data_IF_692411345489
#
_entry.id   IF_692411345489
#
_cell.length_a   1.000
_cell.length_b   1.000
_cell.length_c   1.000
_cell.angle_alpha   90.00
_cell.angle_beta   90.00
_cell.angle_gamma   90.00
#
_symmetry.space_group_name_H-M   'P 1'
#
loop_
_entity.id
_entity.type
_entity.pdbx_description
1 polymer ?
#
# COMPACT_ATOMS: atom_id res chain seq x y z
N UNK A 1 -17.15 0.94 -3.37
CA UNK A 1 -16.74 2.33 -2.75
C UNK A 1 -15.33 2.94 -3.28
N UNK A 2 -15.17 3.92 -4.29
CA UNK A 2 -13.69 4.56 -3.86
C UNK A 2 -13.40 5.07 -2.28
N UNK A 3 -12.08 4.68 -2.06
CA UNK A 3 -11.90 5.37 -0.79
C UNK A 3 -11.43 6.62 -0.94
N UNK A 4 -12.07 7.57 -0.04
CA UNK A 4 -12.12 9.24 -0.10
C UNK A 4 -9.83 9.08 -0.19
N UNK A 5 -9.44 10.56 0.11
CA UNK A 5 -8.21 10.42 0.45
C UNK A 5 -7.99 10.11 1.93
N UNK A 6 -8.85 10.81 2.54
CA UNK A 6 -8.53 10.80 4.18
C UNK A 6 -8.50 9.28 4.49
N UNK A 7 -9.31 8.57 3.83
CA UNK A 7 -9.61 6.67 3.98
C UNK A 7 -7.77 6.17 3.68
N UNK A 8 -7.52 7.08 2.58
CA UNK A 8 -6.53 6.33 1.80
C UNK A 8 -5.16 7.48 2.67
N UNK A 9 -5.41 8.24 3.32
CA UNK A 9 -4.36 8.51 4.14
C UNK A 9 -3.69 8.18 5.81
N UNK A 10 -5.12 7.69 6.21
CA UNK A 10 -5.60 6.23 7.10
C UNK A 10 -5.02 4.94 7.33
N UNK A 11 -5.47 4.62 5.95
CA UNK A 11 -4.85 3.57 5.19
C UNK A 11 -3.41 3.12 5.35
N UNK A 12 -2.23 4.01 4.80
CA UNK A 12 -1.34 4.21 4.67
C UNK A 12 -0.67 4.32 6.69
N UNK A 13 -1.46 4.71 7.61
CA UNK A 13 -1.22 5.37 8.90
C UNK A 13 -1.41 3.82 9.22
N UNK A 14 -2.29 3.14 9.22
CA UNK A 14 -2.67 1.49 9.51
C UNK A 14 -1.74 0.73 9.18
N UNK A 15 -1.56 1.04 7.93
CA UNK A 15 -0.53 -0.27 7.80
C UNK A 15 0.86 -0.35 7.64
N UNK A 16 1.53 1.17 8.18
CA UNK A 16 2.86 0.97 9.40
C UNK A 16 2.39 1.37 10.54
N UNK A 17 1.37 1.22 11.09
CA UNK A 17 1.22 0.46 12.78
C UNK A 17 1.17 -1.01 12.64
N UNK A 18 0.46 -1.54 11.74
CA UNK A 18 0.70 -2.89 11.66
C UNK A 18 1.99 -3.33 11.95
N UNK A 19 3.16 -3.14 10.79
CA UNK A 19 4.05 -3.04 10.49
C UNK A 19 4.71 -3.20 11.76
N UNK A 20 4.91 -2.22 12.62
CA UNK A 20 5.12 -1.86 13.68
C UNK A 20 4.77 -2.88 14.80
N UNK A 21 3.73 -3.47 14.98
CA UNK A 21 3.09 -4.07 15.79
C UNK A 21 3.41 -5.54 15.54
N UNK A 22 3.65 -5.79 14.32
CA UNK A 22 4.53 -7.09 14.14
C UNK A 22 5.62 -7.21 14.23
N UNK A 23 6.50 -6.18 14.51
CA UNK A 23 8.01 -5.93 14.66
C UNK A 23 8.09 -6.24 16.31
N UNK A 24 6.98 -5.40 16.97
CA UNK A 24 7.06 -5.58 18.20
C UNK A 24 6.59 -6.92 19.10
N UNK A 25 5.48 -8.05 18.18
CA UNK A 25 5.62 -9.15 18.31
C UNK A 25 6.53 -9.96 18.11
N UNK A 26 7.81 -9.60 17.55
CA UNK A 26 8.87 -10.47 17.27
C UNK A 26 8.38 -10.89 16.19
N UNK A 27 8.15 -10.42 15.03
CA UNK A 27 8.29 -11.25 13.52
C UNK A 27 9.38 -10.65 13.24
N UNK A 28 10.43 -10.53 12.07
CA UNK A 28 11.28 -10.60 11.41
C UNK A 28 11.64 -9.38 10.42
N UNK A 29 9.97 -9.49 9.71
CA UNK A 29 10.06 -8.60 8.67
C UNK A 29 8.14 -8.64 8.60
N UNK A 30 7.59 -8.18 7.64
CA UNK A 30 6.23 -8.06 7.21
C UNK A 30 6.50 -7.78 5.46
N UNK A 31 5.64 -8.88 4.77
CA UNK A 31 5.34 -8.52 3.17
C UNK A 31 3.74 -7.68 3.22
N UNK A 32 3.99 -6.94 2.32
CA UNK A 32 3.17 -6.26 1.67
C UNK A 32 2.27 -6.75 0.69
N UNK A 33 0.72 -6.94 0.51
CA UNK A 33 0.32 -7.39 -0.37
C UNK A 33 -0.49 -6.93 -1.52
N UNK A 34 0.27 -6.72 -2.43
CA UNK A 34 0.04 -6.24 -3.77
C UNK A 34 -0.02 -6.63 -4.91
N UNK A 35 -0.84 -7.60 -4.96
CA UNK A 35 -1.02 -8.74 -5.74
C UNK A 35 -2.72 -9.14 -5.53
N UNK A 36 -3.02 -10.05 -6.59
CA UNK A 36 -4.22 -10.74 -6.95
C UNK A 36 -5.73 -10.36 -6.61
N UNK A 37 -5.56 -9.16 -7.01
CA UNK A 37 -6.81 -8.30 -6.46
C UNK A 37 -7.33 -7.65 -5.83
N UNK A 38 -6.44 -7.69 -4.69
CA UNK A 38 -6.65 -7.30 -3.13
C UNK A 38 -6.74 -5.35 -3.39
N UNK A 39 -6.50 -4.56 -2.22
CA UNK A 39 -7.03 -3.35 -2.64
C UNK A 39 -5.99 -2.69 -3.29
N UNK A 40 -4.37 -2.79 -2.67
CA UNK A 40 -3.25 -2.23 -3.99
C UNK A 40 -3.14 -2.61 -4.82
N UNK A 41 -3.79 -3.74 -4.87
CA UNK A 41 -3.26 -4.30 -6.68
C UNK A 41 -4.76 -3.70 -7.06
N UNK A 42 -5.73 -3.56 -6.89
CA UNK A 42 -7.09 -2.72 -7.55
C UNK A 42 -6.31 -1.43 -7.52
N UNK A 43 -5.90 -0.90 -7.24
CA UNK A 43 -5.14 0.65 -7.55
C UNK A 43 -4.04 0.51 -8.90
N UNK A 44 -3.78 -0.12 -8.61
CA UNK A 44 -2.45 -0.72 -9.80
C UNK A 44 -3.06 -1.13 -11.18
N UNK A 45 -4.02 -1.66 -11.18
CA UNK A 45 -4.75 -2.42 -12.71
C UNK A 45 -6.24 -1.17 -13.18
N UNK A 46 -6.13 -0.96 -14.31
CA UNK A 46 -6.86 -0.48 -15.45
C UNK A 46 -8.17 -0.56 -15.48
N UNK A 47 -8.69 -1.72 -15.04
CA UNK A 47 -10.22 -2.29 -15.18
C UNK A 47 -10.51 -1.95 -13.30
N UNK A 48 -10.12 -1.50 -12.49
CA UNK A 48 -10.36 -1.41 -11.60
C UNK A 48 -10.28 -0.29 -10.57
N UNK A 49 -9.47 0.70 -11.21
CA UNK A 49 -8.80 1.98 -10.88
C UNK A 49 -9.41 2.85 -11.89
N UNK A 50 -11.21 3.23 -11.69
CA UNK A 50 -11.92 4.38 -12.77
C UNK A 50 -11.90 5.86 -11.83
N UNK A 51 -10.40 5.94 -10.99
CA UNK A 51 -10.45 6.68 -10.41
C UNK A 51 -10.28 8.32 -11.80
N UNK A 52 -10.86 9.63 -11.04
CA UNK A 52 -10.36 10.29 -11.97
C UNK A 52 -9.70 11.55 -11.02
N UNK A 53 -8.80 11.52 -9.87
CA UNK A 53 -7.79 11.87 -9.27
C UNK A 53 -6.38 11.77 -9.01
N UNK A 54 -6.10 11.97 -8.56
CA UNK A 54 -4.46 11.92 -8.02
C UNK A 54 -4.29 10.44 -7.89
N UNK A 55 -4.75 9.66 -7.68
CA UNK A 55 -4.82 8.32 -7.36
C UNK A 55 -5.21 7.30 -8.62
N UNK A 56 -5.58 7.70 -10.01
CA UNK A 56 -5.79 7.12 -11.10
C UNK A 56 -5.32 7.72 -12.41
N UNK A 57 -5.93 7.48 -13.57
CA UNK A 57 -5.90 7.71 -14.67
C UNK A 57 -4.21 7.15 -15.50
N UNK A 58 -2.92 7.42 -14.82
CA UNK A 58 -1.43 7.17 -15.37
C UNK A 58 -1.43 6.66 -14.17
N UNK A 59 -0.32 5.57 -14.80
CA UNK A 59 0.79 4.72 -14.11
C UNK A 59 1.23 5.34 -12.78
N UNK A 60 1.76 6.46 -12.75
CA UNK A 60 2.41 7.15 -11.75
C UNK A 60 0.78 7.82 -10.75
N UNK A 61 0.24 7.96 -11.13
CA UNK A 61 -0.80 7.71 -9.83
C UNK A 61 -0.85 6.94 -9.38
N UNK A 62 -1.83 5.53 -9.99
CA UNK A 62 -2.12 4.33 -10.17
C UNK A 62 -1.20 4.07 -8.53
N UNK A 63 0.30 3.99 -8.70
CA UNK A 63 1.25 3.57 -8.11
C UNK A 63 1.24 4.51 -6.89
N UNK A 64 0.64 5.40 -6.97
CA UNK A 64 0.79 6.56 -5.92
C UNK A 64 0.57 6.12 -4.39
N UNK A 65 -0.70 5.48 -4.01
CA UNK A 65 -1.24 4.44 -2.91
C UNK A 65 -0.50 3.76 -2.52
N UNK A 66 0.06 2.42 -3.45
CA UNK A 66 0.58 1.42 -3.38
C UNK A 66 2.33 1.85 -2.84
N UNK A 67 2.90 3.25 -3.28
CA UNK A 67 4.30 3.45 -3.10
C UNK A 67 4.02 3.99 -1.81
N UNK A 68 2.88 4.98 -1.59
CA UNK A 68 2.85 5.30 -0.07
C UNK A 68 2.92 4.62 1.27
N UNK A 69 2.07 3.64 1.08
CA UNK A 69 2.02 2.18 1.84
C UNK A 69 3.31 1.71 2.38
N UNK A 70 4.54 1.73 1.10
CA UNK A 70 5.91 0.97 1.25
C UNK A 70 6.28 2.18 1.68
N UNK A 71 6.55 3.31 1.35
CA UNK A 71 7.37 4.43 2.11
C UNK A 71 7.06 4.62 3.73
N UNK A 72 5.96 4.42 4.05
CA UNK A 72 5.75 4.74 5.21
C UNK A 72 6.19 3.39 6.17
N UNK A 73 5.70 1.98 5.60
CA UNK A 73 6.25 0.79 6.63
C UNK A 73 8.17 0.87 6.24
N UNK A 74 8.35 1.17 5.18
CA UNK A 74 10.15 1.33 5.16
C UNK A 74 10.40 2.59 6.47
N UNK A 75 9.52 3.61 6.81
CA UNK A 75 9.98 4.39 7.57
C UNK A 75 10.14 4.19 9.40
N UNK A 76 9.14 3.09 9.01
CA UNK A 76 8.31 2.69 10.27
C UNK A 76 9.30 1.13 10.67
N UNK A 77 9.43 0.87 9.72
CA UNK A 77 10.40 -0.53 10.15
C UNK A 77 11.65 -1.02 9.73
N UNK A 78 12.26 -0.35 8.92
CA UNK A 78 12.72 -0.16 7.72
C UNK A 78 13.05 -1.40 6.74
N UNK A 79 13.49 -0.68 5.63
CA UNK A 79 13.37 -1.43 4.29
C UNK A 79 13.89 -2.75 4.22
N UNK A 80 14.76 -3.26 5.17
CA UNK A 80 15.30 -4.61 4.91
C UNK A 80 14.48 -4.83 5.73
N UNK A 81 13.43 -4.90 6.31
CA UNK A 81 12.65 -5.86 7.38
C UNK A 81 11.06 -5.89 6.21
N UNK A 82 10.92 -5.31 4.91
CA UNK A 82 9.62 -4.95 3.62
C UNK A 82 10.11 -5.59 2.80
N UNK A 83 9.23 -6.22 2.90
CA UNK A 83 8.84 -6.93 1.21
C UNK A 83 7.34 -6.46 0.47
N UNK A 84 7.68 -6.70 -0.62
CA UNK A 84 6.43 -6.65 -1.38
C UNK A 84 6.43 -7.65 -2.62
N UNK A 85 4.75 -8.44 -2.08
CA UNK A 85 4.32 -9.17 -3.24
C UNK A 85 3.30 -8.75 -4.55
N UNK A 86 4.07 -9.19 -5.57
CA UNK A 86 2.94 -8.31 -6.92
C UNK A 86 2.44 -9.72 -7.83
N UNK A 87 1.36 -9.76 -8.74
CA UNK A 87 1.69 -10.77 -9.61
C UNK A 87 0.65 -10.09 -11.35
N UNK A 88 1.71 -9.92 -11.54
CA UNK A 88 1.23 -8.77 -13.05
C UNK A 88 0.71 -9.68 -14.05
#
# INVERSE_FOLDING_TARGET
KAASKEEIEQLIEDYASAAENAIVAGFDGVEIHGANGYLLDQFLHYDTNLRDDEFGQTPENMARFPLAVIDAIIERIGGHRTGLRLSP
#
